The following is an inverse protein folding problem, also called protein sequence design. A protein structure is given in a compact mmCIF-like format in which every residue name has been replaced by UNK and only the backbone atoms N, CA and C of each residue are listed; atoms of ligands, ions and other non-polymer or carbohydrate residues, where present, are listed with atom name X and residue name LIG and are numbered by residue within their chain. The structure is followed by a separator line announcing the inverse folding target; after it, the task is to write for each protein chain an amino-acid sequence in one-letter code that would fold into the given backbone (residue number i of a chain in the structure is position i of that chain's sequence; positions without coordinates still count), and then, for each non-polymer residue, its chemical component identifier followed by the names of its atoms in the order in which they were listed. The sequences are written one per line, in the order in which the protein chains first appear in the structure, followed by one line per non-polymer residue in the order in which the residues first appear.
data_IF_225219316162
#
_entry.id   IF_225219316162
#
_cell.length_a   1.000
_cell.length_b   1.000
_cell.length_c   1.000
_cell.angle_alpha   90.00
_cell.angle_beta   90.00
_cell.angle_gamma   90.00
#
_symmetry.space_group_name_H-M   'P 1'
#
loop_
_entity.id
_entity.type
_entity.pdbx_description
1 polymer ?
#
# COMPACT_ATOMS: atom_id res chain seq x y z
N UNK A 1 45.72 -45.00 0.73
CA UNK A 1 43.87 -44.55 0.21
C UNK A 1 43.69 -44.61 1.04
N UNK A 2 43.18 -43.39 1.41
CA UNK A 2 42.62 -42.66 2.87
C UNK A 2 40.90 -42.92 2.03
N UNK A 3 40.49 -43.89 2.84
CA UNK A 3 38.66 -44.31 2.73
C UNK A 3 38.20 -43.60 4.26
N UNK A 4 37.33 -42.50 3.79
CA UNK A 4 36.65 -41.79 4.73
C UNK A 4 35.66 -42.39 5.50
N UNK A 5 36.26 -42.50 6.70
CA UNK A 5 35.14 -43.09 8.04
C UNK A 5 33.75 -43.18 7.38
N UNK A 6 32.93 -43.96 7.45
CA UNK A 6 31.46 -43.44 6.73
C UNK A 6 30.46 -43.17 7.93
N UNK A 7 30.90 -42.71 9.49
CA UNK A 7 30.31 -41.88 10.20
C UNK A 7 30.67 -40.32 9.67
N UNK A 8 31.47 -39.88 8.65
CA UNK A 8 32.07 -38.83 7.96
C UNK A 8 31.37 -38.41 6.87
N UNK A 9 31.37 -39.58 6.08
CA UNK A 9 30.17 -39.72 4.65
C UNK A 9 28.54 -39.42 4.89
N UNK A 10 28.48 -40.07 6.31
CA UNK A 10 26.87 -39.24 6.71
C UNK A 10 26.73 -38.40 7.15
N UNK A 11 27.41 -38.31 7.74
CA UNK A 11 27.39 -36.42 8.22
C UNK A 11 27.59 -35.73 7.23
N UNK A 12 27.97 -35.54 6.64
CA UNK A 12 28.23 -34.53 5.30
C UNK A 12 27.17 -34.90 4.41
N UNK A 13 26.28 -36.32 4.09
CA UNK A 13 24.73 -36.63 3.42
C UNK A 13 24.03 -35.30 4.20
N UNK A 14 23.77 -35.59 5.57
CA UNK A 14 22.85 -35.40 6.22
C UNK A 14 22.94 -33.54 6.31
N UNK A 15 23.95 -32.93 6.40
CA UNK A 15 24.62 -31.59 6.26
C UNK A 15 23.71 -30.95 5.04
N UNK A 16 24.32 -31.59 3.78
CA UNK A 16 23.92 -31.52 2.90
C UNK A 16 22.03 -31.63 2.67
N UNK A 17 21.65 -32.52 2.97
CA UNK A 17 20.18 -32.29 3.33
C UNK A 17 19.63 -30.99 3.55
N UNK A 18 19.93 -30.76 5.17
CA UNK A 18 19.88 -29.49 6.33
C UNK A 18 19.88 -28.20 5.31
N UNK A 19 21.43 -28.56 4.33
CA UNK A 19 21.41 -27.00 3.41
C UNK A 19 20.71 -26.97 2.35
N UNK A 20 20.10 -27.81 1.78
CA UNK A 20 18.79 -27.66 0.78
C UNK A 20 17.68 -27.46 1.63
N UNK A 21 17.34 -28.20 2.38
CA UNK A 21 16.42 -27.71 3.49
C UNK A 21 15.97 -26.43 3.66
N UNK A 22 17.16 -25.71 4.50
CA UNK A 22 17.30 -24.28 4.37
C UNK A 22 17.02 -23.36 2.93
N UNK A 23 17.91 -23.90 2.10
CA UNK A 23 17.62 -23.29 1.10
C UNK A 23 16.19 -23.10 0.33
N UNK A 24 15.61 -24.31 0.47
CA UNK A 24 14.29 -24.20 0.67
C UNK A 24 13.13 -23.10 1.19
N UNK A 25 13.94 -23.15 2.27
CA UNK A 25 13.04 -22.13 3.36
C UNK A 25 13.42 -20.59 2.92
N UNK A 26 14.62 -20.46 2.10
CA UNK A 26 15.02 -19.21 2.34
C UNK A 26 14.34 -18.04 1.59
N UNK A 27 13.53 -17.28 1.55
CA UNK A 27 12.90 -16.48 0.65
C UNK A 27 13.90 -15.42 0.18
N UNK A 28 13.72 -15.11 -1.21
CA UNK A 28 14.23 -13.92 -1.83
C UNK A 28 13.37 -13.00 -1.90
N UNK A 29 13.35 -11.78 -0.91
CA UNK A 29 13.27 -10.46 -0.82
C UNK A 29 13.54 -9.76 -1.93
N UNK A 30 13.00 -8.47 -2.57
CA UNK A 30 12.86 -7.52 -3.34
C UNK A 30 13.29 -6.90 -2.23
N UNK A 31 14.53 -5.85 -2.45
CA UNK A 31 14.59 -4.97 -1.54
C UNK A 31 15.08 -4.28 -2.30
N UNK A 32 15.02 -2.70 -2.10
CA UNK A 32 16.14 -1.81 -2.42
C UNK A 32 17.33 -1.21 -1.97
N UNK A 33 18.59 -1.50 -2.80
CA UNK A 33 19.32 -1.36 -1.94
C UNK A 33 20.29 0.59 -2.44
N UNK A 34 20.68 0.97 -1.69
CA UNK A 34 21.21 2.36 -2.20
C UNK A 34 22.68 1.95 -3.03
N UNK A 35 22.92 2.51 -4.01
CA UNK A 35 24.27 2.26 -4.86
C UNK A 35 25.36 2.71 -4.44
N UNK A 36 26.60 2.54 -3.90
CA UNK A 36 27.86 3.32 -3.40
C UNK A 36 27.92 4.50 -3.90
N UNK A 37 28.01 4.25 -5.60
CA UNK A 37 27.63 5.83 -6.58
C UNK A 37 27.11 5.38 -7.11
N UNK A 38 25.69 6.73 -6.84
CA UNK A 38 24.51 7.26 -7.06
C UNK A 38 24.72 7.68 -8.63
N UNK A 39 23.84 7.56 -9.83
CA UNK A 39 23.66 7.99 -10.66
C UNK A 39 23.66 9.41 -10.62
N UNK A 40 24.75 10.27 -11.63
CA UNK A 40 24.40 11.66 -11.97
C UNK A 40 23.22 11.99 -12.41
N UNK A 41 22.00 13.06 -11.84
CA UNK A 41 20.90 13.18 -12.92
C UNK A 41 21.34 14.97 -12.74
N UNK A 42 20.55 14.79 -14.45
CA UNK A 42 20.12 16.41 -14.92
C UNK A 42 19.28 16.72 -14.83
N UNK A 43 19.16 18.00 -15.05
CA UNK A 43 18.14 18.56 -15.41
C UNK A 43 17.76 18.59 -16.88
N UNK A 44 16.39 17.63 -17.58
CA UNK A 44 16.22 17.51 -18.75
C UNK A 44 16.00 18.35 -19.28
N UNK A 45 16.41 18.88 -20.60
CA UNK A 45 15.22 20.15 -21.49
C UNK A 45 14.44 19.43 -22.20
N UNK A 46 13.28 20.09 -21.63
CA UNK A 46 12.20 19.69 -21.89
C UNK A 46 12.35 17.86 -22.42
N UNK A 47 12.58 17.34 -21.45
CA UNK A 47 12.55 16.05 -21.03
C UNK A 47 13.21 15.34 -21.90
N UNK A 48 14.12 15.46 -23.04
CA UNK A 48 15.10 15.08 -24.07
C UNK A 48 16.07 14.63 -22.97
N UNK A 49 16.03 13.19 -22.90
CA UNK A 49 16.68 12.16 -21.70
C UNK A 49 18.45 12.02 -22.15
N UNK A 50 18.45 12.39 -23.73
CA UNK A 50 19.55 12.40 -24.54
C UNK A 50 20.50 13.65 -24.28
N UNK A 51 19.97 14.68 -24.08
CA UNK A 51 20.45 16.07 -23.19
C UNK A 51 21.38 16.21 -22.40
N UNK A 52 22.62 15.83 -22.23
CA UNK A 52 23.58 15.69 -21.31
C UNK A 52 23.87 17.38 -20.30
N UNK A 53 23.26 18.40 -21.74
CA UNK A 53 24.05 19.53 -20.95
C UNK A 53 23.32 20.19 -20.08
N UNK A 54 22.29 19.84 -19.19
CA UNK A 54 21.39 19.90 -18.57
C UNK A 54 22.81 20.26 -17.01
N UNK A 55 21.82 20.97 -15.70
CA UNK A 55 23.15 21.04 -14.70
C UNK A 55 22.46 19.71 -13.62
N UNK A 56 23.37 19.64 -13.12
CA UNK A 56 23.28 18.27 -11.88
C UNK A 56 22.53 18.68 -10.65
N UNK A 57 21.61 17.71 -10.75
CA UNK A 57 20.90 18.01 -9.72
C UNK A 57 20.63 16.74 -8.47
N UNK A 58 20.69 17.21 -7.38
CA UNK A 58 21.00 16.57 -6.03
C UNK A 58 19.03 16.49 -5.65
N UNK A 59 19.34 15.46 -4.89
CA UNK A 59 17.83 14.62 -4.05
C UNK A 59 17.55 15.72 -3.50
N UNK A 60 16.28 16.56 -3.44
CA UNK A 60 15.34 17.72 -2.82
C UNK A 60 14.35 17.31 -2.70
N UNK A 61 13.28 18.14 -1.71
CA UNK A 61 11.60 18.18 -1.81
C UNK A 61 11.56 19.84 -2.50
N UNK A 62 10.34 19.93 -2.72
CA UNK A 62 10.21 20.98 -3.24
C UNK A 62 10.14 21.82 -1.82
N UNK A 63 10.63 23.55 -2.42
CA UNK A 63 11.60 24.17 -1.53
C UNK A 63 10.29 24.95 -1.01
N UNK A 64 9.21 24.90 -1.40
CA UNK A 64 7.68 25.70 -0.39
C UNK A 64 7.12 25.35 0.59
N UNK A 65 7.71 23.63 0.56
CA UNK A 65 7.21 22.81 1.84
C UNK A 65 8.92 22.45 3.14
N UNK A 66 9.40 23.28 2.54
CA UNK A 66 10.82 23.25 3.96
C UNK A 66 11.87 22.38 2.88
N UNK A 67 12.43 22.13 3.77
CA UNK A 67 13.62 21.38 3.07
C UNK A 67 14.18 20.17 3.87
N UNK A 68 15.22 19.18 3.55
CA UNK A 68 15.59 17.67 4.14
C UNK A 68 17.07 17.89 4.38
N UNK A 69 17.25 18.26 5.29
CA UNK A 69 18.58 18.33 5.84
C UNK A 69 19.44 16.90 6.11
N UNK A 70 20.59 16.49 5.35
CA UNK A 70 21.16 15.98 5.21
C UNK A 70 22.95 16.52 5.15
N UNK A 71 23.49 15.27 5.57
CA UNK A 71 24.93 15.93 6.07
C UNK A 71 25.48 15.58 5.07
N UNK A 72 25.15 14.90 4.31
CA UNK A 72 25.95 14.35 2.50
C UNK A 72 24.81 14.73 1.48
N UNK A 73 24.86 13.58 0.24
CA UNK A 73 23.51 13.42 -0.29
C UNK A 73 22.20 12.91 0.48
N UNK A 74 20.79 13.36 -0.01
CA UNK A 74 20.02 13.18 0.83
C UNK A 74 19.51 11.66 0.29
N UNK A 75 19.32 11.05 1.11
CA UNK A 75 18.92 9.44 0.93
C UNK A 75 17.15 9.26 1.52
N UNK A 76 16.39 7.87 0.61
CA UNK A 76 15.18 7.79 1.17
C UNK A 76 14.52 7.56 2.59
N UNK A 77 15.69 7.51 3.71
CA UNK A 77 15.58 7.49 5.15
C UNK A 77 15.31 9.37 5.61
N UNK A 78 15.78 9.94 4.49
CA UNK A 78 15.73 11.49 4.86
C UNK A 78 14.53 11.65 4.95
N UNK A 79 13.60 11.38 3.25
CA UNK A 79 12.27 11.62 2.99
C UNK A 79 11.85 10.83 3.17
N UNK A 80 11.38 9.49 4.43
CA UNK A 80 10.62 9.00 4.65
C UNK A 80 10.59 10.12 6.07
N UNK A 81 11.77 9.91 6.88
CA UNK A 81 11.66 11.57 7.79
C UNK A 81 10.71 12.89 7.71
N UNK A 82 11.41 13.47 6.53
CA UNK A 82 10.79 14.30 6.45
C UNK A 82 9.45 13.88 5.77
N UNK A 83 8.71 12.84 5.38
CA UNK A 83 7.02 12.51 5.21
C UNK A 83 5.91 12.59 6.33
N UNK A 84 6.91 12.68 7.28
CA UNK A 84 6.41 11.97 8.84
C UNK A 84 6.72 13.18 9.70
N UNK A 85 7.86 14.18 9.67
CA UNK A 85 8.12 15.17 10.44
C UNK A 85 7.24 16.34 10.67
N UNK A 86 6.85 17.08 11.86
CA UNK A 86 5.65 18.17 11.79
C UNK A 86 6.18 18.99 10.89
N UNK A 87 5.53 20.07 10.41
CA UNK A 87 5.88 21.52 9.48
C UNK A 87 6.45 22.55 10.68
N UNK A 88 6.57 22.15 11.43
CA UNK A 88 7.39 23.20 12.38
C UNK A 88 8.59 23.10 12.66
N UNK A 89 8.78 21.58 11.98
CA UNK A 89 10.27 20.63 11.63
C UNK A 89 10.47 20.99 10.33
N UNK A 90 10.05 21.98 9.45
CA UNK A 90 10.41 21.55 7.91
C UNK A 90 9.77 20.48 7.34
N UNK A 91 9.09 20.01 7.84
CA UNK A 91 7.93 18.36 7.60
C UNK A 91 6.76 18.48 6.92
N UNK A 92 6.07 17.27 6.52
CA UNK A 92 4.89 17.56 5.67
C UNK A 92 3.90 16.24 6.52
N UNK A 93 4.45 15.78 7.63
CA UNK A 93 3.76 15.30 8.26
C UNK A 93 1.77 14.99 8.07
N UNK A 94 1.71 16.34 8.83
CA UNK A 94 0.15 17.10 9.03
C UNK A 94 -0.48 16.33 7.61
N UNK A 95 0.13 16.44 5.88
CA UNK A 95 -0.39 16.64 4.84
C UNK A 95 -0.05 15.30 4.43
N UNK A 96 0.68 14.37 5.20
CA UNK A 96 0.98 13.10 5.20
C UNK A 96 -0.12 12.37 5.60
N UNK A 97 -0.46 12.77 6.64
CA UNK A 97 -1.74 12.28 7.66
C UNK A 97 -2.84 12.36 6.88
N UNK A 98 -2.91 13.35 6.16
CA UNK A 98 -4.56 14.15 5.63
C UNK A 98 -4.71 13.09 4.32
N UNK A 99 -3.68 12.69 3.89
CA UNK A 99 -3.49 11.63 2.83
C UNK A 99 -4.17 10.25 3.49
N UNK A 100 -3.62 10.08 4.58
CA UNK A 100 -3.65 8.65 4.58
C UNK A 100 -4.69 8.48 5.42
N UNK A 101 -5.05 9.52 6.42
CA UNK A 101 -6.42 9.52 7.01
C UNK A 101 -8.05 9.30 5.79
N UNK A 102 -7.76 10.44 4.43
CA UNK A 102 -8.69 10.27 3.57
C UNK A 102 -9.11 8.88 2.90
N UNK A 103 -7.71 8.09 2.72
CA UNK A 103 -7.72 6.46 2.46
C UNK A 103 -8.43 5.42 3.21
N UNK A 104 -7.96 5.54 4.49
CA UNK A 104 -8.31 5.11 5.25
C UNK A 104 -9.98 5.00 5.77
N UNK A 105 -10.50 6.21 5.42
CA UNK A 105 -11.88 6.44 5.42
C UNK A 105 -12.44 5.94 4.52
N UNK A 106 -12.05 6.23 3.09
CA UNK A 106 -12.44 5.98 2.07
C UNK A 106 -12.72 4.15 1.67
N UNK A 107 -11.89 3.25 2.37
CA UNK A 107 -12.19 1.71 2.96
C UNK A 107 -13.48 1.83 3.39
N UNK A 108 -13.47 2.48 4.62
CA UNK A 108 -14.98 2.19 5.09
C UNK A 108 -16.53 2.75 4.93
N UNK A 109 -15.97 4.37 4.21
CA UNK A 109 -17.29 4.52 3.57
C UNK A 109 -17.44 4.41 1.94
N UNK A 110 -16.47 4.00 1.13
CA UNK A 110 -16.30 3.54 -0.22
C UNK A 110 -16.16 4.74 -1.16
N UNK A 111 -16.08 6.03 -0.36
CA UNK A 111 -15.21 7.25 -0.88
C UNK A 111 -14.72 7.93 -0.08
N UNK A 112 -13.32 8.53 -0.25
CA UNK A 112 -12.68 9.26 0.13
C UNK A 112 -13.44 10.39 0.72
N UNK A 113 -13.42 11.79 2.14
CA UNK A 113 -13.93 12.82 2.09
C UNK A 113 -13.36 13.72 0.93
N UNK A 114 -11.96 13.68 0.63
CA UNK A 114 -11.61 14.31 -0.83
C UNK A 114 -11.64 13.20 -1.69
N UNK A 115 -12.67 13.16 -2.59
CA UNK A 115 -12.79 12.00 -3.61
C UNK A 115 -12.17 11.84 -5.06
N UNK A 116 -11.16 13.20 -4.93
CA UNK A 116 -9.96 12.38 -5.87
C UNK A 116 -8.68 12.64 -4.69
N UNK A 117 -8.69 10.79 -4.58
CA UNK A 117 -7.96 10.36 -3.52
C UNK A 117 -6.59 10.55 -3.77
N UNK A 118 -6.06 10.43 -4.50
CA UNK A 118 -4.53 10.59 -5.01
C UNK A 118 -4.14 12.00 -5.90
N UNK A 119 -5.22 13.10 -5.74
CA UNK A 119 -5.22 14.46 -6.25
C UNK A 119 -5.64 14.79 -4.98
N UNK A 120 -4.92 15.81 -4.29
CA UNK A 120 -5.19 16.92 -3.56
C UNK A 120 -4.88 18.11 -3.80
N UNK A 121 -4.40 18.31 -5.25
CA UNK A 121 -3.92 19.64 -5.53
C UNK A 121 -4.95 20.28 -5.96
N UNK A 122 -5.30 21.43 -7.45
CA UNK A 122 -5.79 22.42 -7.81
C UNK A 122 -6.45 21.91 -8.70
N UNK A 123 -6.35 20.21 -9.05
CA UNK A 123 -6.93 19.91 -10.45
C UNK A 123 -7.63 18.79 -9.54
N UNK A 124 -7.58 18.69 -8.48
CA UNK A 124 -8.70 17.32 -7.43
C UNK A 124 -9.70 17.84 -7.24
N UNK A 125 -10.99 17.37 -6.16
CA UNK A 125 -11.68 17.76 -5.72
C UNK A 125 -11.81 18.31 -4.30
N UNK A 126 -12.39 19.28 -4.18
CA UNK A 126 -11.85 19.73 -2.62
C UNK A 126 -12.95 18.94 -1.69
N UNK A 127 -12.45 18.45 -0.44
CA UNK A 127 -13.35 17.64 0.34
C UNK A 127 -14.40 18.35 0.58
N UNK A 128 -15.54 16.95 0.96
CA UNK A 128 -17.09 18.04 1.00
C UNK A 128 -16.74 18.23 2.19
N UNK A 129 -16.17 17.77 3.35
CA UNK A 129 -16.25 17.66 4.94
C UNK A 129 -14.50 18.48 4.98
N UNK A 130 -14.06 19.03 4.99
CA UNK A 130 -12.70 19.89 5.18
C UNK A 130 -12.08 19.67 6.67
N UNK A 131 -12.65 20.38 7.43
CA UNK A 131 -12.71 20.24 8.91
C UNK A 131 -12.61 19.01 9.34
N UNK A 132 -13.26 18.23 9.10
CA UNK A 132 -13.57 16.47 9.86
C UNK A 132 -12.27 15.89 8.86
N UNK A 133 -11.84 16.28 7.78
CA UNK A 133 -10.53 15.60 7.37
C UNK A 133 -9.27 16.09 8.09
N UNK A 134 -9.51 17.54 8.49
CA UNK A 134 -8.25 17.88 8.77
C UNK A 134 -8.09 17.60 10.39
N UNK A 135 -9.45 17.36 11.13
CA UNK A 135 -9.76 16.74 12.65
C UNK A 135 -8.75 15.02 12.60
N UNK A 136 -9.72 14.58 11.87
CA UNK A 136 -8.96 12.96 11.68
C UNK A 136 -7.48 12.60 11.26
N UNK A 137 -7.17 13.93 10.75
CA UNK A 137 -5.61 14.09 9.93
C UNK A 137 -4.62 14.21 11.36
N UNK A 138 -5.23 15.53 12.14
CA UNK A 138 -4.60 15.42 13.33
C UNK A 138 -4.55 14.77 14.68
N UNK A 139 -5.67 13.73 14.58
CA UNK A 139 -5.77 12.95 15.74
C UNK A 139 -4.62 11.66 15.19
N UNK A 140 -5.03 11.22 14.16
CA UNK A 140 -3.77 10.31 13.24
C UNK A 140 -2.66 10.83 13.72
N UNK A 141 -2.13 11.87 13.45
CA UNK A 141 -0.94 12.49 13.66
C UNK A 141 -0.45 12.78 15.00
N UNK A 142 -0.87 12.93 15.69
CA UNK A 142 -0.99 13.50 17.34
C UNK A 142 -0.89 12.16 18.19
N UNK A 143 -1.43 10.99 17.71
CA UNK A 143 -1.80 9.44 18.09
C UNK A 143 -0.67 8.96 17.72
N UNK A 144 0.34 9.53 17.64
CA UNK A 144 1.92 8.62 16.52
C UNK A 144 1.66 7.53 15.67
N UNK A 145 1.08 8.11 14.58
CA UNK A 145 0.52 7.45 13.79
C UNK A 145 -0.02 6.01 13.60
N UNK A 146 -0.88 6.39 15.08
CA UNK A 146 -2.00 4.82 15.40
C UNK A 146 -3.74 4.89 14.43
N UNK A 147 -2.65 3.62 13.36
CA UNK A 147 -4.31 3.24 12.17
C UNK A 147 -5.25 2.30 12.93
N UNK A 148 -4.79 1.73 14.08
CA UNK A 148 -6.30 1.00 14.77
C UNK A 148 -7.04 2.20 15.37
N UNK A 149 -6.47 3.11 16.38
CA UNK A 149 -7.00 4.13 17.03
C UNK A 149 -8.06 4.63 15.73
N UNK A 150 -7.20 5.80 14.49
CA UNK A 150 -7.78 6.19 13.96
C UNK A 150 -9.23 5.33 13.44
N UNK A 151 -8.97 4.21 12.40
CA UNK A 151 -10.34 2.94 12.34
C UNK A 151 -11.16 2.84 13.28
N UNK A 152 -10.78 2.88 15.01
CA UNK A 152 -11.85 2.65 15.78
C UNK A 152 -12.52 4.31 15.79
N UNK A 153 -11.64 5.14 15.91
CA UNK A 153 -12.62 6.63 15.81
C UNK A 153 -13.49 6.92 14.59
N UNK A 154 -13.16 5.98 13.25
CA UNK A 154 -13.83 6.09 12.07
C UNK A 154 -15.53 5.25 12.46
N UNK A 155 -14.86 3.86 13.01
CA UNK A 155 -16.11 2.75 12.81
C UNK A 155 -16.97 2.83 13.95
N UNK A 156 -16.15 3.43 15.14
CA UNK A 156 -17.40 3.74 16.16
C UNK A 156 -17.89 5.49 16.06
N UNK A 157 -17.90 5.78 15.10
CA UNK A 157 -18.65 7.06 14.51
C UNK A 157 -20.57 6.69 14.48
N UNK A 158 -21.05 8.02 14.25
CA UNK A 158 -22.91 7.79 14.59
C UNK A 158 -22.97 7.10 12.81
N UNK A 159 -22.04 8.53 11.87
CA UNK A 159 -22.28 7.64 10.38
C UNK A 159 -21.79 6.88 10.35
N UNK A 160 -21.01 5.65 10.31
CA UNK A 160 -20.62 4.92 10.49
C UNK A 160 -21.80 3.62 10.49
N UNK A 161 -22.04 4.07 11.56
CA UNK A 161 -23.04 2.90 12.50
C UNK A 161 -24.11 3.56 12.19
N UNK A 162 -25.36 3.92 10.65
CA UNK A 162 -26.43 4.35 10.19
C UNK A 162 -26.68 3.44 9.42
N UNK A 163 -28.00 3.31 9.29
CA UNK A 163 -28.58 2.12 8.25
C UNK A 163 -28.27 2.30 6.96
N UNK A 164 -27.78 1.27 6.16
CA UNK A 164 -28.00 1.69 4.88
C UNK A 164 -29.29 1.54 3.88
N UNK A 165 -30.53 1.44 4.31
CA UNK A 165 -31.69 1.26 4.05
C UNK A 165 -32.17 2.93 4.34
N UNK A 166 -32.72 3.47 3.06
CA UNK A 166 -33.03 5.04 2.80
C UNK A 166 -33.99 4.96 2.20
N UNK A 167 -34.83 6.24 2.12
CA UNK A 167 -36.37 6.42 1.28
C UNK A 167 -35.90 6.84 0.33
N UNK A 168 -37.00 6.43 -0.65
CA UNK A 168 -36.45 7.10 -2.31
C UNK A 168 -36.24 8.57 -2.29
N UNK A 169 -36.38 9.07 -1.85
CA UNK A 169 -36.43 10.71 -1.79
C UNK A 169 -35.11 11.23 -1.03
N UNK A 170 -34.17 10.66 -0.23
CA UNK A 170 -33.00 10.95 -0.39
C UNK A 170 -32.14 10.67 -1.16
N UNK A 171 -32.11 9.18 -1.47
CA UNK A 171 -31.79 8.68 -2.57
C UNK A 171 -31.34 9.59 -3.87
N UNK A 172 -32.81 10.10 -3.97
CA UNK A 172 -32.77 11.11 -5.22
C UNK A 172 -31.94 12.47 -4.89
N UNK A 173 -31.59 12.81 -4.12
CA UNK A 173 -31.65 13.97 -3.55
C UNK A 173 -29.88 14.29 -3.28
N UNK A 174 -29.22 12.57 -2.67
CA UNK A 174 -28.14 12.58 -2.32
C UNK A 174 -27.58 10.83 -3.06
N UNK A 175 -27.43 11.03 -4.39
CA UNK A 175 -27.42 9.63 -4.75
C UNK A 175 -25.77 8.89 -4.87
N UNK A 176 -24.92 9.83 -3.80
CA UNK A 176 -23.50 9.53 -4.20
C UNK A 176 -23.91 9.81 -2.59
N UNK A 177 -24.11 9.91 -1.03
CA UNK A 177 -24.38 10.15 -0.01
C UNK A 177 -22.81 10.98 0.42
N UNK A 178 -22.83 12.03 -0.23
CA UNK A 178 -21.92 12.99 0.17
C UNK A 178 -22.41 13.78 2.01
N UNK A 179 -23.76 14.00 1.75
CA UNK A 179 -23.93 14.47 3.37
C UNK A 179 -24.28 13.28 4.41
N UNK A 180 -23.56 12.29 4.00
CA UNK A 180 -23.37 11.35 4.74
C UNK A 180 -24.61 10.64 5.89
N UNK A 181 -25.90 10.78 5.04
CA UNK A 181 -27.07 10.47 5.53
C UNK A 181 -27.22 8.57 5.95
N UNK A 182 -26.57 8.09 5.46
CA UNK A 182 -26.57 6.51 5.35
C UNK A 182 -25.58 6.28 5.16
N UNK A 183 -25.63 4.57 5.33
CA UNK A 183 -24.08 3.88 5.57
C UNK A 183 -23.91 3.51 4.09
N UNK A 184 -22.82 3.84 3.16
CA UNK A 184 -22.69 3.16 2.09
C UNK A 184 -22.75 2.02 1.35
N UNK A 185 -23.16 1.77 -0.03
CA UNK A 185 -23.31 0.27 -0.40
C UNK A 185 -22.20 0.70 -1.14
N UNK A 186 -20.76 -0.60 -1.33
CA UNK A 186 -20.39 -0.31 -2.44
C UNK A 186 -19.76 -1.79 -2.93
N UNK A 187 -19.03 -2.12 -4.05
CA UNK A 187 -18.81 -3.81 -4.32
C UNK A 187 -17.73 -4.05 -3.49
N UNK A 188 -17.29 -4.95 -2.83
CA UNK A 188 -16.00 -5.93 -2.35
C UNK A 188 -15.63 -6.14 -3.59
N UNK A 189 -14.08 -5.90 -3.57
CA UNK A 189 -13.21 -6.50 -4.23
C UNK A 189 -13.38 -8.21 -4.66
N UNK A 190 -13.08 -8.74 -5.52
CA UNK A 190 -13.08 -10.04 -5.69
C UNK A 190 -12.29 -11.11 -4.16
N UNK A 191 -10.99 -10.34 -3.90
CA UNK A 191 -10.67 -10.97 -2.76
C UNK A 191 -11.23 -11.20 -1.54
N UNK A 192 -11.98 -10.27 -1.34
CA UNK A 192 -12.66 -9.89 0.04
C UNK A 192 -14.35 -10.37 -0.16
N UNK A 193 -14.82 -10.71 -1.22
CA UNK A 193 -15.64 -11.57 -1.44
C UNK A 193 -15.17 -13.40 -1.46
N UNK A 194 -14.16 -13.54 -1.65
CA UNK A 194 -13.26 -14.66 -1.46
C UNK A 194 -13.22 -15.33 -0.32
N UNK A 195 -12.60 -14.14 0.47
CA UNK A 195 -12.54 -14.57 2.06
C UNK A 195 -13.95 -14.27 2.71
N UNK A 196 -14.47 -13.47 2.76
CA UNK A 196 -15.72 -14.02 3.35
C UNK A 196 -16.54 -15.18 2.97
N UNK A 197 -16.52 -15.70 1.91
CA UNK A 197 -17.31 -16.82 1.81
C UNK A 197 -16.38 -18.07 2.34
N UNK A 198 -15.08 -17.63 2.42
CA UNK A 198 -14.10 -18.84 2.79
C UNK A 198 -14.31 -18.83 4.65
N UNK A 199 -14.09 -17.30 5.06
CA UNK A 199 -14.72 -17.54 6.30
C UNK A 199 -16.12 -18.02 6.87
N UNK A 200 -17.00 -17.68 6.21
CA UNK A 200 -18.38 -18.05 6.43
C UNK A 200 -18.71 -19.52 6.37
N UNK A 201 -17.79 -20.15 5.65
CA UNK A 201 -17.57 -21.68 5.20
C UNK A 201 -16.67 -22.45 6.49
N UNK A 202 -15.90 -21.42 7.26
CA UNK A 202 -14.81 -21.87 8.36
C UNK A 202 -13.48 -22.96 7.08
N UNK A 203 -13.38 -22.55 6.33
CA UNK A 203 -12.34 -22.93 5.56
C UNK A 203 -11.01 -21.42 5.53
N UNK A 204 -11.34 -20.60 5.75
CA UNK A 204 -10.07 -19.60 5.74
C UNK A 204 -9.08 -19.99 6.94
N UNK A 205 -7.93 -19.81 6.22
CA UNK A 205 -6.62 -20.35 6.50
C UNK A 205 -6.20 -18.99 6.53
N UNK A 206 -6.30 -18.19 7.91
CA UNK A 206 -5.25 -17.26 8.39
C UNK A 206 -3.40 -17.37 7.97
N UNK A 207 -2.94 -16.62 7.12
CA UNK A 207 -1.60 -16.87 6.76
C UNK A 207 -0.79 -15.27 6.27
N UNK A 208 0.11 -14.53 7.10
CA UNK A 208 0.33 -13.39 6.41
C UNK A 208 2.06 -13.76 5.55
N UNK A 209 1.78 -13.75 4.72
CA UNK A 209 3.31 -13.30 3.74
C UNK A 209 2.74 -14.49 3.10
N UNK A 210 3.98 -14.93 2.00
CA UNK A 210 4.00 -16.15 1.17
C UNK A 210 3.79 -16.05 0.21
N UNK A 211 3.93 -16.97 -1.22
CA UNK A 211 3.50 -16.88 -2.20
C UNK A 211 1.90 -16.21 -2.84
N UNK A 212 1.34 -15.84 -3.46
CA UNK A 212 0.12 -15.58 -3.77
C UNK A 212 -0.20 -16.88 -4.04
N UNK A 213 -1.76 -17.02 -4.03
CA UNK A 213 -2.39 -18.29 -4.10
C UNK A 213 -3.49 -17.78 -5.74
N UNK A 214 -3.00 -18.86 -6.78
CA UNK A 214 -3.68 -19.45 -7.78
C UNK A 214 -4.99 -20.03 -7.64
N UNK A 215 -6.17 -19.26 -7.42
CA UNK A 215 -7.27 -19.88 -7.34
C UNK A 215 -7.93 -20.27 -8.34
N UNK A 216 -8.80 -21.05 -8.61
CA UNK A 216 -9.71 -21.63 -9.20
C UNK A 216 -9.94 -20.84 -10.47
N UNK A 217 -9.55 -20.92 -11.48
CA UNK A 217 -10.30 -20.09 -13.06
C UNK A 217 -11.19 -20.74 -14.03
N UNK A 218 -11.86 -20.24 -14.98
CA UNK A 218 -12.30 -21.35 -15.73
C UNK A 218 -11.69 -21.25 -16.95
N UNK A 219 -11.90 -22.66 -17.52
CA UNK A 219 -10.75 -22.68 -18.59
C UNK A 219 -11.18 -21.58 -20.02
N UNK A 220 -9.62 -20.82 -20.43
CA UNK A 220 -9.96 -19.77 -21.06
C UNK A 220 -10.25 -18.29 -20.98
N UNK A 221 -10.47 -18.17 -19.55
CA UNK A 221 -10.48 -16.67 -18.84
C UNK A 221 -9.57 -16.10 -19.75
N UNK A 222 -8.18 -16.33 -19.67
CA UNK A 222 -7.18 -15.17 -19.81
C UNK A 222 -7.05 -15.60 -21.61
N UNK A 223 -7.78 -16.39 -22.78
CA UNK A 223 -7.60 -16.08 -24.05
C UNK A 223 -7.38 -14.95 -24.84
N UNK A 224 -8.42 -13.52 -24.41
CA UNK A 224 -8.72 -12.36 -24.85
C UNK A 224 -7.52 -11.63 -24.28
N UNK A 225 -6.75 -11.68 -23.41
CA UNK A 225 -5.94 -11.00 -22.52
C UNK A 225 -5.05 -10.70 -24.04
N UNK A 226 -4.72 -10.01 -24.25
CA UNK A 226 -3.26 -9.85 -25.53
C UNK A 226 -1.65 -10.10 -24.92
N UNK A 227 -1.35 -10.86 -25.28
CA UNK A 227 -0.34 -12.08 -25.63
C UNK A 227 -0.06 -12.93 -23.91
N UNK A 228 -0.88 -14.15 -24.46
CA UNK A 228 -0.74 -15.18 -23.81
C UNK A 228 0.50 -16.11 -23.55
N UNK A 229 1.40 -15.55 -23.37
CA UNK A 229 2.79 -16.36 -22.97
C UNK A 229 2.99 -17.04 -21.84
N UNK A 230 2.08 -16.82 -20.74
CA UNK A 230 1.96 -17.29 -19.68
C UNK A 230 0.58 -18.38 -19.20
N UNK A 231 0.46 -19.29 -19.36
CA UNK A 231 -0.35 -20.41 -19.11
C UNK A 231 -1.04 -20.12 -17.59
N UNK A 232 -1.96 -20.32 -17.22
CA UNK A 232 -2.25 -19.67 -15.99
C UNK A 232 -2.62 -21.30 -15.21
N UNK A 233 -1.64 -21.74 -14.34
CA UNK A 233 -2.14 -23.22 -13.45
C UNK A 233 -2.68 -22.85 -12.06
N UNK A 234 -3.60 -23.44 -11.86
CA UNK A 234 -4.42 -22.99 -10.78
C UNK A 234 -3.49 -24.32 -9.15
N UNK A 235 -3.72 -23.60 -8.41
CA UNK A 235 -2.70 -24.32 -7.07
C UNK A 235 -3.97 -25.56 -6.80
N UNK A 236 -3.00 -27.09 -6.79
CA UNK A 236 -3.72 -28.01 -6.86
C UNK A 236 -3.76 -28.69 -5.32
N UNK A 237 -3.28 -27.92 -4.37
CA UNK A 237 -2.53 -28.18 -2.81
C UNK A 237 -3.84 -27.26 -2.27
N UNK A 238 -4.93 -28.14 -1.56
CA UNK A 238 -5.68 -27.92 -0.37
C UNK A 238 -4.83 -26.90 0.35
N UNK A 239 -5.45 -25.86 0.65
CA UNK A 239 -4.72 -25.26 2.28
C UNK A 239 -6.15 -24.13 1.88
#
# INVERSE_FOLDING_TARGET
DDVEPPEIIEARKYLKALEQERGSLERKLMITQQLKTPRVVRVLHRGNWMDESGEVVEPAVPSFLGSVEASERATRADLAHWLVAPVVEDGVGEFTARVIANRIWSIFFGAGLCRSVNDFGGQGEPPDYPKLLDQLALEFFENNWDVRHLIRCIVMSHAYRMSSDVSLEILKSDPENRLLARQGRWRYHAEGVRDAVLLASGLLVEGLGGPSIHPYQPAGYYQHLNFPIRTYSQDVNEQ
#
